data_IF_577188502112
#
_entry.id   IF_577188502112
#
_cell.length_a   1.000
_cell.length_b   1.000
_cell.length_c   1.000
_cell.angle_alpha   90.00
_cell.angle_beta   90.00
_cell.angle_gamma   90.00
#
_symmetry.space_group_name_H-M   'P 1'
#
loop_
_entity.id
_entity.type
_entity.pdbx_description
1 polymer ?
#
# COMPACT_ATOMS: atom_id res chain seq x y z
N UNK A 1 58.74 67.86 -27.63
CA UNK A 1 58.50 66.90 -26.92
C UNK A 1 58.87 67.12 -25.40
N UNK A 2 57.39 67.17 -24.99
CA UNK A 2 56.84 65.73 -24.53
C UNK A 2 55.06 66.57 -24.84
N UNK A 3 54.60 65.24 -25.05
CA UNK A 3 53.16 65.67 -25.24
C UNK A 3 52.39 64.13 -23.65
N UNK A 4 51.80 64.56 -22.90
CA UNK A 4 51.07 63.68 -21.75
C UNK A 4 49.48 63.89 -22.94
N UNK A 5 48.77 62.54 -22.52
CA UNK A 5 47.42 62.61 -21.87
C UNK A 5 47.05 61.86 -21.01
N UNK A 6 46.10 61.65 -20.09
CA UNK A 6 45.82 60.68 -19.59
C UNK A 6 44.26 59.97 -19.62
N UNK A 7 43.90 58.73 -19.69
CA UNK A 7 43.31 57.90 -19.31
C UNK A 7 41.75 58.13 -19.77
N UNK A 8 40.84 56.75 -20.70
CA UNK A 8 40.01 56.44 -20.03
C UNK A 8 39.83 54.80 -20.18
N UNK A 9 38.71 54.47 -19.14
CA UNK A 9 38.26 53.06 -18.55
C UNK A 9 37.56 52.03 -19.82
N UNK A 10 38.04 50.70 -19.30
CA UNK A 10 36.72 49.75 -20.04
C UNK A 10 37.01 48.43 -18.95
N UNK A 11 35.70 48.37 -18.29
CA UNK A 11 35.66 47.65 -17.05
C UNK A 11 34.74 46.02 -18.09
N UNK A 12 35.55 45.55 -17.46
CA UNK A 12 35.56 43.77 -18.16
C UNK A 12 34.44 43.26 -17.01
N UNK A 13 33.20 43.22 -17.34
CA UNK A 13 32.43 42.59 -15.89
C UNK A 13 32.52 40.68 -15.90
N UNK A 14 32.96 40.13 -15.35
CA UNK A 14 33.33 39.05 -15.08
C UNK A 14 31.72 38.20 -15.60
N UNK A 15 31.93 36.91 -16.07
CA UNK A 15 31.15 36.15 -16.72
C UNK A 15 30.11 35.41 -15.80
N UNK A 16 29.32 35.20 -15.69
CA UNK A 16 28.33 34.36 -14.80
C UNK A 16 28.57 33.12 -15.05
N UNK A 17 29.18 32.46 -13.72
CA UNK A 17 29.23 30.65 -13.18
C UNK A 17 28.25 30.70 -13.48
N UNK A 18 27.68 29.98 -14.09
CA UNK A 18 26.24 28.90 -14.37
C UNK A 18 26.50 28.15 -13.18
N UNK A 19 26.44 28.21 -12.04
CA UNK A 19 26.14 27.28 -11.12
C UNK A 19 24.71 25.78 -11.50
N UNK A 20 25.03 24.77 -12.02
CA UNK A 20 24.16 23.86 -12.17
C UNK A 20 24.37 23.42 -10.54
N UNK A 21 23.42 24.14 -10.02
CA UNK A 21 22.17 23.04 -8.52
C UNK A 21 22.44 21.90 -9.11
N UNK A 22 23.43 21.08 -8.37
CA UNK A 22 23.13 19.42 -8.74
C UNK A 22 21.65 19.05 -8.04
N UNK A 23 21.27 18.60 -8.74
CA UNK A 23 20.00 18.01 -8.12
C UNK A 23 20.32 17.08 -7.45
N UNK A 24 19.78 16.89 -5.73
CA UNK A 24 20.12 15.76 -4.87
C UNK A 24 19.66 14.27 -5.62
N UNK A 25 20.03 13.38 -5.56
CA UNK A 25 20.27 11.77 -5.97
C UNK A 25 19.31 11.54 -5.15
N UNK A 26 17.87 11.03 -5.60
CA UNK A 26 17.01 10.29 -4.89
C UNK A 26 17.75 9.25 -3.89
N UNK A 27 16.84 9.18 -2.70
CA UNK A 27 17.29 8.42 -1.91
C UNK A 27 16.52 6.80 -2.16
N UNK A 28 17.79 5.65 -2.06
CA UNK A 28 17.44 4.27 -2.78
C UNK A 28 16.27 3.66 -1.97
N UNK A 29 14.87 3.37 -2.61
CA UNK A 29 13.76 2.86 -1.44
C UNK A 29 14.11 1.68 -0.57
N UNK A 30 13.45 1.59 0.59
CA UNK A 30 13.37 0.49 1.67
C UNK A 30 12.41 -0.64 1.26
N UNK A 31 12.74 -2.16 1.54
CA UNK A 31 12.00 -2.75 0.88
C UNK A 31 10.93 -2.82 1.70
N UNK A 32 9.54 -3.24 1.68
CA UNK A 32 8.56 -3.14 2.96
C UNK A 32 7.66 -3.92 1.76
N UNK A 33 6.69 -4.45 3.18
CA UNK A 33 5.33 -5.32 2.53
C UNK A 33 4.43 -4.90 3.25
N UNK A 34 2.84 -4.66 2.28
CA UNK A 34 2.08 -4.74 3.44
C UNK A 34 1.15 -5.69 2.67
N UNK A 35 -0.85 -5.79 3.41
CA UNK A 35 -1.63 -6.72 3.49
C UNK A 35 -3.03 -5.77 3.53
N UNK A 36 -3.89 -6.05 2.64
CA UNK A 36 -5.26 -6.31 2.53
C UNK A 36 -5.76 -7.31 3.24
N UNK A 37 -5.93 -7.15 4.57
CA UNK A 37 -6.56 -8.14 5.24
C UNK A 37 -7.97 -8.16 4.81
N UNK A 38 -8.78 -9.05 4.64
CA UNK A 38 -9.83 -9.19 4.59
C UNK A 38 -10.55 -10.52 5.41
N UNK A 39 -11.79 -9.83 6.22
CA UNK A 39 -12.36 -10.50 7.04
C UNK A 39 -13.26 -11.50 6.59
N UNK A 40 -13.61 -12.90 7.01
CA UNK A 40 -15.13 -13.94 6.52
C UNK A 40 -15.85 -13.01 5.82
N UNK A 41 -16.85 -11.64 6.20
CA UNK A 41 -17.15 -10.78 5.72
C UNK A 41 -17.22 -9.73 4.64
N UNK A 42 -16.03 -9.66 4.30
CA UNK A 42 -14.99 -8.97 3.31
C UNK A 42 -14.74 -7.54 3.60
N UNK A 43 -14.80 -7.25 5.12
CA UNK A 43 -14.43 -6.34 5.58
C UNK A 43 -12.68 -6.03 5.24
N UNK A 44 -12.37 -4.70 5.83
CA UNK A 44 -10.88 -4.70 5.41
C UNK A 44 -10.35 -3.80 6.37
N UNK A 45 -9.47 -4.52 6.82
CA UNK A 45 -8.31 -3.94 8.30
C UNK A 45 -7.88 -2.63 7.61
N UNK A 46 -7.75 -1.76 8.47
CA UNK A 46 -7.09 -0.35 8.59
C UNK A 46 -6.55 -0.10 9.68
N UNK A 47 -5.58 0.29 10.27
CA UNK A 47 -4.76 0.45 11.40
C UNK A 47 -4.59 2.04 11.56
N UNK A 48 -4.94 2.14 12.47
CA UNK A 48 -4.72 4.23 12.87
C UNK A 48 -4.26 3.98 14.17
N UNK A 49 -3.11 5.41 14.12
CA UNK A 49 -1.66 5.42 15.57
C UNK A 49 -2.96 6.79 15.84
N UNK A 50 -3.47 5.84 17.40
CA UNK A 50 -4.12 6.70 18.51
C UNK A 50 -2.90 7.62 18.92
N UNK A 51 -2.63 9.14 18.47
CA UNK A 51 -1.99 9.96 18.99
C UNK A 51 -2.71 10.28 20.52
N UNK A 52 -1.91 10.71 21.70
CA UNK A 52 -2.54 10.99 22.66
C UNK A 52 -2.06 12.70 23.18
N UNK A 53 -1.17 13.12 22.38
CA UNK A 53 -1.18 14.73 22.50
C UNK A 53 -1.10 15.81 21.03
N UNK A 54 -2.09 16.24 20.86
CA UNK A 54 -2.45 17.59 19.82
C UNK A 54 -1.64 17.71 18.54
N UNK A 55 -2.84 17.91 17.56
CA UNK A 55 -3.02 18.67 16.23
C UNK A 55 -2.92 17.61 14.75
N UNK A 56 -3.31 16.19 14.88
CA UNK A 56 -2.80 15.81 13.45
C UNK A 56 -3.93 14.12 13.13
N UNK A 57 -5.13 13.84 12.64
CA UNK A 57 -5.69 12.58 12.58
C UNK A 57 -4.22 11.88 12.10
N UNK A 58 -3.83 11.44 12.52
CA UNK A 58 -2.73 9.83 11.68
C UNK A 58 -2.96 9.40 10.68
N UNK A 59 -3.01 9.08 9.89
CA UNK A 59 -3.24 7.99 8.31
C UNK A 59 -3.73 6.78 8.97
N UNK A 60 -4.98 6.52 8.26
CA UNK A 60 -4.99 5.14 8.28
C UNK A 60 -4.25 4.01 7.42
N UNK A 61 -4.08 3.11 7.61
CA UNK A 61 -2.58 2.13 6.86
C UNK A 61 -3.29 0.70 6.42
N UNK A 62 -3.28 0.36 5.91
CA UNK A 62 -3.19 -1.12 5.80
C UNK A 62 -1.99 -2.09 7.23
N UNK A 63 -2.04 -3.05 7.41
CA UNK A 63 -1.35 -3.77 8.35
C UNK A 63 0.32 -3.46 7.00
N UNK A 64 1.52 -3.01 7.50
CA UNK A 64 2.55 -3.61 6.61
C UNK A 64 3.86 -2.59 7.41
N UNK A 65 5.46 -2.97 7.02
CA UNK A 65 5.97 -2.32 7.31
C UNK A 65 7.40 -2.76 6.16
N UNK A 66 8.47 -2.63 7.34
CA UNK A 66 9.73 -2.57 6.67
C UNK A 66 10.27 -4.09 6.82
N UNK A 67 11.37 -5.10 5.28
CA UNK A 67 11.81 -6.29 5.20
C UNK A 67 13.02 -6.00 6.74
N UNK A 68 13.02 -7.13 7.67
CA UNK A 68 14.06 -6.71 8.45
C UNK A 68 15.26 -7.81 8.47
N UNK A 69 16.20 -8.06 8.37
CA UNK A 69 17.81 -8.35 7.60
C UNK A 69 17.95 -9.65 9.21
N UNK A 70 17.06 -9.58 10.18
CA UNK A 70 16.58 -10.42 11.18
C UNK A 70 15.66 -11.79 11.12
N UNK A 71 14.56 -11.23 10.34
CA UNK A 71 13.63 -11.88 10.10
C UNK A 71 13.67 -13.05 8.47
N UNK A 72 14.40 -11.76 7.63
CA UNK A 72 14.64 -12.17 6.16
C UNK A 72 15.68 -12.01 5.42
N UNK A 73 17.06 -13.12 6.16
CA UNK A 73 18.13 -12.95 5.46
C UNK A 73 18.46 -13.27 4.38
N UNK A 74 17.37 -13.53 3.82
CA UNK A 74 17.52 -14.33 1.66
C UNK A 74 17.18 -12.58 1.35
N UNK A 75 16.83 -11.72 1.47
CA UNK A 75 16.95 -10.78 0.97
C UNK A 75 17.72 -9.91 1.16
N UNK A 76 18.51 -9.51 0.04
CA UNK A 76 20.23 -8.57 -0.19
C UNK A 76 19.67 -7.07 0.39
N UNK A 77 20.04 -6.51 0.83
CA UNK A 77 19.96 -5.29 1.57
C UNK A 77 20.42 -4.07 0.52
N UNK A 78 20.85 -4.78 -0.98
CA UNK A 78 21.31 -3.78 -1.84
C UNK A 78 20.46 -3.38 -2.51
N UNK A 79 20.25 -2.71 -3.04
CA UNK A 79 19.09 -1.92 -3.90
C UNK A 79 18.62 -2.50 -5.05
N UNK A 80 20.07 -2.84 -6.02
CA UNK A 80 20.16 -3.16 -7.19
C UNK A 80 20.10 -4.65 -7.18
N UNK A 81 20.49 -5.76 -6.12
CA UNK A 81 19.95 -7.14 -5.85
C UNK A 81 18.78 -7.38 -7.48
N UNK A 82 18.97 -8.59 -7.52
CA UNK A 82 17.98 -8.72 -8.49
C UNK A 82 16.43 -9.61 -7.89
N UNK A 83 16.43 -9.26 -6.65
CA UNK A 83 15.11 -9.93 -6.27
C UNK A 83 14.53 -8.48 -5.11
N UNK A 84 15.43 -7.31 -5.09
CA UNK A 84 14.90 -6.46 -4.47
C UNK A 84 13.72 -5.52 -4.66
N UNK A 85 13.25 -5.64 -6.11
CA UNK A 85 11.90 -5.35 -6.18
C UNK A 85 10.91 -6.47 -7.05
N UNK A 86 11.10 -7.48 -6.41
CA UNK A 86 10.50 -8.99 -6.50
C UNK A 86 9.84 -9.56 -5.39
N UNK A 87 8.49 -10.03 -5.62
CA UNK A 87 7.82 -10.87 -4.85
C UNK A 87 8.41 -12.05 -4.61
N UNK A 88 8.58 -12.34 -3.50
CA UNK A 88 8.72 -13.89 -2.70
C UNK A 88 8.54 -14.21 -1.36
N UNK A 89 9.30 -15.17 -0.42
CA UNK A 89 9.24 -15.17 0.47
C UNK A 89 9.36 -14.46 1.45
N UNK A 90 10.38 -13.80 1.63
CA UNK A 90 11.21 -12.51 2.38
C UNK A 90 9.94 -11.39 2.29
N UNK A 91 9.73 -11.00 0.52
CA UNK A 91 8.34 -10.21 1.50
C UNK A 91 7.05 -10.73 2.20
N UNK A 92 6.44 -12.29 1.39
CA UNK A 92 5.52 -12.55 1.89
C UNK A 92 5.53 -12.91 3.88
N UNK A 93 6.83 -13.40 4.27
CA UNK A 93 6.79 -13.21 5.49
C UNK A 93 6.99 -11.69 6.48
N UNK A 94 7.11 -11.27 6.22
CA UNK A 94 7.14 -9.78 6.38
C UNK A 94 6.13 -9.48 6.29
N UNK A 95 4.94 -8.64 5.61
CA UNK A 95 3.66 -8.69 5.38
C UNK A 95 3.23 -9.74 6.35
N UNK A 96 3.35 -10.79 6.94
CA UNK A 96 2.59 -11.42 8.12
C UNK A 96 3.06 -11.34 9.23
N UNK A 97 4.36 -11.52 9.42
CA UNK A 97 5.51 -10.42 10.37
C UNK A 97 4.40 -9.09 10.74
N UNK A 98 4.74 -8.12 10.33
CA UNK A 98 4.24 -6.87 10.40
C UNK A 98 2.43 -6.75 10.49
N UNK A 99 1.69 -7.70 9.91
CA UNK A 99 0.63 -7.55 10.77
C UNK A 99 0.35 -8.13 11.60
N UNK A 100 1.20 -9.49 12.80
CA UNK A 100 1.09 -9.64 14.03
C UNK A 100 1.36 -8.70 14.67
N UNK A 101 2.62 -7.85 14.64
CA UNK A 101 3.33 -6.58 15.00
C UNK A 101 2.44 -5.57 15.30
N UNK A 102 1.29 -5.38 14.26
CA UNK A 102 0.71 -3.97 14.58
C UNK A 102 -1.15 -4.54 14.92
N UNK A 103 -0.80 -5.50 14.32
CA UNK A 103 -2.64 -5.65 15.03
C UNK A 103 -2.60 -6.72 16.00
N UNK A 104 -1.74 -7.56 16.29
CA UNK A 104 -1.72 -8.82 17.00
C UNK A 104 -2.54 -10.05 16.33
N UNK A 105 -3.21 -9.84 14.78
CA UNK A 105 -3.47 -10.83 14.25
C UNK A 105 -1.98 -12.04 13.81
N UNK A 106 -2.86 -13.00 14.45
CA UNK A 106 -1.67 -13.91 13.70
C UNK A 106 -2.00 -14.56 12.58
N UNK A 107 -1.44 -14.64 10.98
CA UNK A 107 -1.22 -14.90 9.85
C UNK A 107 -0.67 -16.42 10.34
N UNK A 108 -1.06 -17.95 10.70
CA UNK A 108 -0.37 -18.57 10.59
C UNK A 108 -1.60 -19.82 10.92
N UNK A 109 -1.08 -21.03 10.45
CA UNK A 109 -2.11 -22.76 10.58
C UNK A 109 -1.39 -23.31 11.37
N UNK A 110 -2.07 -24.71 12.06
CA UNK A 110 -1.15 -26.02 12.25
C UNK A 110 -1.09 -26.62 10.90
N UNK A 111 -0.21 -27.45 11.06
CA UNK A 111 -0.20 -28.55 9.94
C UNK A 111 -1.18 -29.37 9.75
N UNK A 112 -2.39 -29.32 8.36
CA UNK A 112 -3.87 -30.14 8.42
C UNK A 112 -4.94 -28.93 9.30
N UNK A 113 -4.77 -27.94 9.45
CA UNK A 113 -6.05 -27.14 9.38
C UNK A 113 -6.11 -26.17 8.78
N UNK A 114 -7.32 -25.90 8.43
CA UNK A 114 -7.56 -24.56 7.94
C UNK A 114 -7.76 -23.83 8.55
N UNK A 115 -8.26 -23.49 9.45
CA UNK A 115 -8.96 -22.32 10.88
C UNK A 115 -6.67 -21.74 11.28
N UNK A 116 -6.67 -20.80 10.94
CA UNK A 116 -5.81 -19.37 11.61
C UNK A 116 -5.70 -19.63 12.77
N UNK A 117 -4.55 -19.78 13.90
CA UNK A 117 -4.18 -19.68 15.13
C UNK A 117 -5.05 -18.86 15.74
N UNK A 118 -5.56 -18.82 16.62
CA UNK A 118 -6.36 -17.80 17.51
C UNK A 118 -5.21 -17.80 18.96
N UNK A 119 -5.00 -16.44 19.38
CA UNK A 119 -4.08 -16.51 20.71
C UNK A 119 -4.71 -15.61 21.47
N UNK A 120 -6.21 -15.46 21.15
CA UNK A 120 -6.84 -15.13 22.78
C UNK A 120 -7.74 -16.38 23.31
N UNK A 121 -7.30 -16.76 24.70
CA UNK A 121 -8.12 -17.71 25.60
C UNK A 121 -7.01 -16.80 26.98
N UNK A 122 -8.10 -17.28 28.17
CA UNK A 122 -8.34 -17.05 29.86
C UNK A 122 -6.81 -16.59 30.16
N UNK A 123 -5.55 -17.19 29.65
CA UNK A 123 -4.63 -17.07 30.38
C UNK A 123 -3.15 -16.41 28.79
N UNK A 124 -3.51 -15.98 28.03
CA UNK A 124 -2.43 -16.83 26.31
C UNK A 124 -2.25 -14.77 26.29
N UNK A 125 -2.80 -13.66 26.91
CA UNK A 125 -2.46 -12.31 26.54
C UNK A 125 -1.40 -11.84 25.91
N UNK A 126 -1.20 -12.20 28.13
CA UNK A 126 0.35 -11.52 28.66
C UNK A 126 1.33 -12.18 27.82
N UNK A 127 1.56 -13.54 27.04
CA UNK A 127 2.77 -14.36 26.00
C UNK A 127 2.66 -13.99 25.43
N UNK A 128 1.07 -13.59 24.99
CA UNK A 128 1.05 -12.93 23.04
C UNK A 128 1.75 -11.90 22.86
N UNK A 129 1.53 -10.60 24.07
CA UNK A 129 2.00 -9.56 24.11
C UNK A 129 3.62 -9.40 24.21
N UNK A 130 4.13 -10.30 25.21
CA UNK A 130 5.54 -10.75 25.17
C UNK A 130 6.13 -11.20 24.11
N UNK A 131 5.22 -12.12 23.44
CA UNK A 131 6.32 -12.43 22.06
C UNK A 131 6.21 -10.86 21.00
N UNK A 132 5.08 -10.63 20.53
CA UNK A 132 5.11 -9.90 19.97
C UNK A 132 6.23 -8.29 20.18
N UNK A 133 6.27 -7.97 21.30
CA UNK A 133 7.22 -6.98 21.59
C UNK A 133 8.78 -7.57 21.06
N UNK A 134 8.69 -9.24 21.63
CA UNK A 134 10.17 -8.91 21.24
C UNK A 134 10.50 -9.64 19.82
N UNK A 135 9.35 -9.93 19.46
CA UNK A 135 9.62 -10.18 17.25
C UNK A 135 9.68 -8.76 16.65
N UNK A 136 9.44 -7.65 17.47
CA UNK A 136 9.51 -6.54 16.62
C UNK A 136 10.61 -5.51 17.40
N UNK A 137 11.00 -6.00 18.61
CA UNK A 137 12.64 -5.75 18.81
C UNK A 137 13.64 -6.77 18.29
N UNK A 138 13.40 -7.51 17.33
CA UNK A 138 14.57 -8.13 16.65
C UNK A 138 14.77 -9.37 17.47
N UNK A 139 14.82 -9.54 18.95
CA UNK A 139 15.02 -10.54 19.60
C UNK A 139 14.38 -11.84 19.80
N UNK A 140 13.21 -11.94 19.04
CA UNK A 140 12.77 -13.25 18.81
C UNK A 140 12.26 -13.23 17.55
N UNK A 141 12.96 -14.31 16.75
CA UNK A 141 12.65 -14.15 15.34
C UNK A 141 11.42 -15.14 15.05
N UNK A 142 10.48 -14.26 14.45
CA UNK A 142 9.08 -14.79 13.98
C UNK A 142 8.84 -15.80 13.48
N UNK A 143 8.96 -16.36 12.33
CA UNK A 143 9.00 -17.67 12.38
C UNK A 143 9.19 -18.74 12.92
N UNK A 144 10.69 -18.98 13.41
CA UNK A 144 10.80 -19.67 14.38
C UNK A 144 9.77 -19.96 15.66
N UNK A 145 9.38 -18.46 16.40
CA UNK A 145 8.84 -18.24 17.25
C UNK A 145 7.05 -19.25 16.78
N UNK A 146 6.42 -19.15 16.12
CA UNK A 146 5.30 -19.46 15.50
C UNK A 146 6.02 -20.79 15.25
N UNK A 147 6.69 -21.64 14.60
CA UNK A 147 6.86 -22.94 14.62
C UNK A 147 6.89 -23.74 15.81
N UNK A 148 7.87 -23.19 16.84
CA UNK A 148 7.96 -23.70 18.27
C UNK A 148 7.53 -23.77 19.12
N UNK A 149 6.67 -22.46 19.36
CA UNK A 149 5.75 -22.55 20.60
C UNK A 149 4.62 -23.09 20.56
N UNK A 150 4.10 -22.28 18.80
CA UNK A 150 2.34 -22.63 18.57
C UNK A 150 2.44 -23.94 17.79
N UNK A 151 3.01 -24.70 17.29
CA UNK A 151 3.32 -25.83 16.25
C UNK A 151 2.70 -25.78 15.20
N UNK A 152 3.15 -23.94 14.73
CA UNK A 152 2.25 -23.90 13.29
C UNK A 152 3.09 -23.14 12.50
N UNK A 153 2.39 -22.78 11.34
CA UNK A 153 3.55 -22.49 9.87
C UNK A 153 2.83 -20.90 9.38
N UNK A 154 3.61 -19.91 9.72
CA UNK A 154 2.91 -18.67 8.69
C UNK A 154 2.14 -18.77 7.03
N UNK A 155 1.27 -18.35 7.17
CA UNK A 155 0.05 -18.53 5.89
C UNK A 155 1.25 -17.78 4.43
N UNK A 156 2.48 -18.13 4.40
CA UNK A 156 3.24 -17.35 3.13
C UNK A 156 2.09 -17.66 2.14
N UNK A 157 1.95 -19.23 1.68
CA UNK A 157 0.83 -19.03 0.35
C UNK A 157 0.08 -18.64 0.11
N UNK A 158 -0.77 -18.20 0.97
CA UNK A 158 -2.14 -17.69 1.10
C UNK A 158 -1.80 -16.16 0.65
N UNK A 159 -1.18 -15.60 0.79
CA UNK A 159 -0.47 -14.36 0.43
C UNK A 159 -0.99 -13.76 -1.59
N UNK A 160 -2.02 -13.05 -1.63
CA UNK A 160 -2.11 -13.01 -3.20
C UNK A 160 -1.42 -12.23 -3.36
N UNK A 161 -0.65 -11.91 -4.27
CA UNK A 161 0.22 -10.35 -4.98
C UNK A 161 -0.84 -9.65 -5.98
N UNK A 162 -0.83 -8.18 -5.36
CA UNK A 162 -1.68 -7.45 -5.34
C UNK A 162 -1.18 -6.06 -6.74
N UNK A 163 0.03 -5.45 -5.86
CA UNK A 163 1.10 -4.56 -6.67
C UNK A 163 1.79 -4.30 -6.16
N UNK A 164 3.25 -3.83 -6.69
CA UNK A 164 3.96 -2.92 -6.15
C UNK A 164 4.05 -1.38 -6.32
N UNK A 165 4.27 -1.07 -5.21
CA UNK A 165 4.35 0.80 -5.01
C UNK A 165 5.74 1.37 -4.77
N UNK A 166 5.98 2.25 -5.46
CA UNK A 166 7.52 2.74 -5.37
C UNK A 166 7.53 3.82 -4.92
N UNK A 167 7.90 4.97 -3.57
CA UNK A 167 7.43 6.01 -3.30
C UNK A 167 8.35 6.82 -4.60
N UNK A 168 7.52 8.09 -4.55
CA UNK A 168 8.63 9.03 -6.01
C UNK A 168 9.82 9.37 -5.54
N UNK A 169 11.14 9.66 -6.42
CA UNK A 169 12.03 9.89 -5.84
C UNK A 169 12.09 11.33 -5.46
N UNK A 170 11.02 12.11 -5.75
CA UNK A 170 10.52 13.75 -4.68
C UNK A 170 10.56 13.95 -3.54
N UNK A 171 10.48 12.31 -3.10
CA UNK A 171 10.30 11.78 -1.35
C UNK A 171 11.18 11.59 -0.83
N UNK A 172 11.35 12.47 0.38
CA UNK A 172 13.04 11.82 1.78
C UNK A 172 13.00 10.65 1.49
N UNK A 173 11.75 9.98 2.08
CA UNK A 173 11.53 8.62 2.90
C UNK A 173 11.21 7.95 1.41
N UNK A 174 11.99 6.28 1.02
CA UNK A 174 11.01 6.27 -0.20
C UNK A 174 11.20 4.50 0.54
N UNK A 175 10.13 4.12 -0.17
CA UNK A 175 9.92 2.64 -0.08
C UNK A 175 9.30 1.87 -1.36
N UNK A 176 9.87 0.79 -1.20
CA UNK A 176 9.51 0.10 -2.31
C UNK A 176 8.45 -1.07 -1.97
N UNK A 177 7.20 -1.37 -1.99
CA UNK A 177 5.84 -1.60 -0.70
C UNK A 177 5.39 -2.96 -2.10
N UNK A 178 5.48 -4.12 -1.48
CA UNK A 178 4.58 -5.22 -1.88
C UNK A 178 3.52 -5.13 -1.16
N UNK A 179 2.16 -5.22 -1.77
CA UNK A 179 0.94 -5.10 -0.99
C UNK A 179 0.52 -6.58 -1.51
N UNK A 180 -0.26 -7.09 -0.80
CA UNK A 180 -0.83 -8.52 -0.74
C UNK A 180 -2.59 -8.39 -0.30
N UNK A 181 -3.31 -9.55 -1.10
CA UNK A 181 -4.49 -9.61 -0.41
C UNK A 181 -4.10 -11.27 0.30
N UNK A 182 -4.87 -10.66 1.80
CA UNK A 182 -5.27 -11.91 2.29
C UNK A 182 -6.94 -12.12 2.58
N UNK A 183 -7.04 -13.30 1.93
CA UNK A 183 -8.54 -13.75 2.52
C UNK A 183 -8.89 -14.31 3.48
N UNK A 184 -9.18 -14.14 4.63
CA UNK A 184 -9.17 -14.71 5.94
C UNK A 184 -10.32 -15.84 5.75
N UNK A 185 -10.21 -16.91 6.10
CA UNK A 185 -11.33 -18.45 5.85
C UNK A 185 -12.84 -17.94 6.06
N UNK A 186 -13.34 -18.40 5.22
CA UNK A 186 -14.65 -17.89 5.35
C UNK A 186 -15.21 -19.05 6.93
N UNK A 187 -16.57 -18.71 7.44
CA UNK A 187 -17.01 -19.53 8.41
C UNK A 187 -17.57 -20.65 8.07
N UNK A 188 -17.58 -21.23 7.39
CA UNK A 188 -17.96 -22.63 7.42
C UNK A 188 -17.24 -23.78 7.88
N UNK A 189 -17.52 -23.86 8.98
CA UNK A 189 -17.35 -24.82 10.07
C UNK A 189 -16.97 -24.36 11.12
N UNK A 190 -17.50 -25.04 12.20
CA UNK A 190 -17.60 -24.37 13.98
C UNK A 190 -16.46 -23.46 14.37
N UNK A 191 -16.25 -22.60 13.37
CA UNK A 191 -15.90 -21.19 14.11
C UNK A 191 -16.73 -20.25 14.72
N UNK A 192 -16.95 -19.83 16.47
CA UNK A 192 -17.89 -19.22 16.35
C UNK A 192 -17.45 -18.01 16.34
N UNK A 193 -18.59 -16.96 15.53
CA UNK A 193 -18.32 -16.24 15.19
C UNK A 193 -17.83 -14.93 16.61
N UNK A 194 -18.21 -14.94 17.53
CA UNK A 194 -18.30 -14.60 18.34
C UNK A 194 -16.18 -14.31 19.15
N UNK A 195 -15.64 -15.25 18.42
CA UNK A 195 -14.13 -15.56 18.84
C UNK A 195 -12.97 -14.22 17.78
N UNK A 196 -13.80 -14.72 16.37
CA UNK A 196 -13.85 -13.76 15.15
C UNK A 196 -14.22 -12.20 15.75
N UNK A 197 -15.16 -12.05 15.93
CA UNK A 197 -15.96 -11.06 16.03
C UNK A 197 -15.47 -10.01 17.62
N UNK A 198 -14.94 -10.83 18.58
CA UNK A 198 -14.11 -10.42 19.46
C UNK A 198 -12.76 -9.92 19.81
N UNK A 199 -11.91 -10.94 18.56
CA UNK A 199 -10.50 -10.17 17.87
C UNK A 199 -10.92 -9.08 16.53
N UNK A 200 -11.88 -8.88 16.23
CA UNK A 200 -12.63 -7.88 15.09
C UNK A 200 -13.23 -6.56 15.61
N UNK A 201 -13.85 -6.63 17.18
CA UNK A 201 -14.30 -5.48 17.31
C UNK A 201 -13.44 -4.59 18.22
N UNK A 202 -12.22 -3.35 17.71
CA UNK A 202 -11.70 -2.27 18.15
C UNK A 202 -10.94 -2.80 19.67
N UNK A 203 -9.76 -3.52 19.26
CA UNK A 203 -8.69 -3.85 19.96
C UNK A 203 -7.87 -2.62 19.72
N UNK A 204 -8.00 -1.83 20.93
CA UNK A 204 -6.90 -0.58 20.83
C UNK A 204 -5.67 -1.30 21.66
N UNK A 205 -4.82 -1.64 20.70
CA UNK A 205 -3.65 -2.18 20.46
C UNK A 205 -2.60 -1.24 20.82
N UNK A 206 -1.74 -1.62 21.98
CA UNK A 206 -0.14 -0.66 22.29
C UNK A 206 0.70 -1.47 21.12
N UNK A 207 0.85 -0.76 20.43
CA UNK A 207 1.90 -0.73 19.22
C UNK A 207 3.16 -0.86 19.61
N UNK A 208 4.54 -1.11 19.07
CA UNK A 208 5.39 -0.81 19.89
C UNK A 208 5.82 -0.17 18.57
N UNK A 209 6.28 0.92 17.96
CA UNK A 209 7.01 1.41 17.24
C UNK A 209 8.13 1.59 16.50
N UNK A 210 8.73 1.55 15.66
CA UNK A 210 10.37 1.30 14.80
C UNK A 210 11.51 1.83 15.46
N UNK A 211 11.28 2.80 16.13
CA UNK A 211 12.12 3.67 17.21
C UNK A 211 12.13 3.79 19.06
N UNK A 212 11.49 2.49 19.06
CA UNK A 212 10.93 2.19 20.52
C UNK A 212 10.14 2.96 21.45
N UNK A 213 9.49 3.43 20.89
CA UNK A 213 7.70 4.13 21.48
C UNK A 213 6.99 3.37 21.90
N UNK A 214 5.94 3.66 22.31
CA UNK A 214 4.81 2.81 22.29
C UNK A 214 3.30 3.89 22.04
N UNK A 215 3.29 3.48 20.93
CA UNK A 215 1.90 4.01 20.67
C UNK A 215 0.70 3.13 20.74
N UNK A 216 -0.86 3.95 20.40
CA UNK A 216 -1.55 3.13 20.63
C UNK A 216 -1.97 2.91 18.96
N UNK A 217 -2.17 1.68 18.71
CA UNK A 217 -2.86 1.41 17.31
C UNK A 217 -4.00 1.01 17.31
N UNK A 218 -5.28 1.83 16.68
CA UNK A 218 -6.67 1.40 16.90
C UNK A 218 -6.81 0.64 15.37
N UNK A 219 -6.97 -1.01 15.70
CA UNK A 219 -7.21 -2.18 14.13
C UNK A 219 -8.71 -1.80 14.52
N UNK A 220 -9.18 -2.28 13.13
CA UNK A 220 -10.72 -1.72 12.88
C UNK A 220 -10.99 -2.14 11.44
N UNK A 221 -11.94 -3.05 10.90
CA UNK A 221 -12.26 -3.63 10.15
C UNK A 221 -13.30 -2.69 9.47
N UNK A 222 -13.84 -2.28 8.41
CA UNK A 222 -14.98 -1.93 7.29
C UNK A 222 -15.07 -2.40 5.97
N UNK A 223 -15.91 -2.40 5.64
CA UNK A 223 -15.55 -2.29 4.15
C UNK A 223 -15.67 -1.37 3.79
N UNK A 224 -14.60 -1.91 2.31
CA UNK A 224 -13.30 -0.72 1.44
C UNK A 224 -14.48 0.24 1.03
N UNK A 225 -15.93 0.51 0.70
CA UNK A 225 -16.63 1.49 0.61
C UNK A 225 -17.14 2.46 1.77
N UNK A 226 -17.45 1.40 2.62
CA UNK A 226 -17.16 2.99 4.32
C UNK A 226 -15.97 3.36 4.25
N UNK A 227 -14.63 2.65 4.36
CA UNK A 227 -13.02 3.43 4.51
C UNK A 227 -13.01 4.56 3.43
N UNK A 228 -13.73 4.46 1.88
CA UNK A 228 -13.96 5.51 1.32
C UNK A 228 -15.00 7.02 1.66
N UNK A 229 -15.66 6.21 2.23
CA UNK A 229 -16.60 7.53 2.59
C UNK A 229 -16.28 8.11 3.76
N UNK A 230 -15.60 7.44 4.87
CA UNK A 230 -15.57 7.91 5.44
C UNK A 230 -14.17 9.31 5.34
N UNK A 231 -13.59 8.77 4.35
CA UNK A 231 -12.08 9.98 4.07
C UNK A 231 -12.79 10.75 2.90
N UNK A 232 -14.31 11.14 2.55
CA UNK A 232 -14.54 11.78 1.88
C UNK A 232 -15.09 12.48 2.62
N UNK A 233 -15.65 12.11 3.80
CA UNK A 233 -16.11 12.81 4.83
C UNK A 233 -15.19 13.83 5.47
N UNK A 234 -13.97 13.36 5.25
CA UNK A 234 -12.92 14.08 6.11
C UNK A 234 -12.59 13.17 8.00
N UNK A 235 -13.42 12.58 7.87
CA UNK A 235 -13.25 12.04 9.33
C UNK A 235 -11.49 10.93 9.10
N UNK A 236 -10.92 10.42 8.46
CA UNK A 236 -10.03 10.01 8.21
C UNK A 236 -8.75 10.13 7.13
N UNK A 237 -7.39 9.86 7.17
CA UNK A 237 -6.54 10.49 6.38
C UNK A 237 -6.08 9.06 5.10
N UNK A 238 -6.36 9.23 4.23
CA UNK A 238 -5.95 7.96 3.11
C UNK A 238 -4.79 8.54 2.32
N UNK A 239 -3.65 7.71 2.07
CA UNK A 239 -2.66 7.96 1.32
C UNK A 239 -2.95 7.80 -0.16
N UNK A 240 -2.54 8.00 -1.19
CA UNK A 240 -2.96 7.81 -2.51
C UNK A 240 -2.63 5.95 -2.77
N UNK A 241 -1.47 5.06 -2.36
CA UNK A 241 -1.85 3.60 -2.60
C UNK A 241 -3.02 3.03 -1.59
N UNK A 242 -3.31 3.80 -0.46
CA UNK A 242 -4.44 2.94 0.73
C UNK A 242 -5.98 3.11 -0.33
N UNK A 243 -5.65 4.54 -0.71
CA UNK A 243 -7.56 4.66 -1.36
C UNK A 243 -7.50 4.60 -2.18
N UNK A 244 -6.47 4.20 -3.13
CA UNK A 244 -6.29 3.51 -4.79
C UNK A 244 -6.71 2.38 -4.60
N UNK A 245 -6.14 1.39 -3.59
CA UNK A 245 -6.43 -0.34 -3.42
C UNK A 245 -7.67 -0.32 -3.22
N UNK A 246 -8.20 0.50 -1.78
CA UNK A 246 -9.82 0.10 -1.40
C UNK A 246 -10.52 0.93 -2.26
N UNK A 247 -10.14 1.94 -3.62
CA UNK A 247 -11.86 1.69 -4.48
C UNK A 247 -11.13 0.49 -5.73
N UNK A 248 -10.15 -0.13 -5.79
CA UNK A 248 -10.37 -0.97 -6.61
C UNK A 248 -11.09 -2.40 -6.02
N UNK A 249 -11.06 -2.63 -4.66
CA UNK A 249 -11.41 -3.88 -3.83
C UNK A 249 -12.85 -3.39 -3.91
N UNK A 250 -13.14 -1.95 -3.60
CA UNK A 250 -15.12 -1.71 -3.59
C UNK A 250 -15.47 -1.68 -5.23
N UNK A 251 -15.06 -1.21 -5.82
CA UNK A 251 -15.70 -1.53 -7.38
C UNK A 251 -15.57 -2.78 -7.90
N UNK A 252 -14.38 -3.80 -7.92
CA UNK A 252 -14.86 -5.31 -7.50
C UNK A 252 -16.13 -5.87 -7.30
N UNK A 253 -16.42 -5.31 -5.77
CA UNK A 253 -17.66 -5.90 -4.75
C UNK A 253 -18.81 -5.43 -5.45
N UNK A 254 -18.94 -3.66 -6.08
CA UNK A 254 -20.13 -3.35 -6.50
C UNK A 254 -20.29 -3.98 -7.52
N UNK A 255 -19.01 -4.96 -8.23
CA UNK A 255 -19.72 -5.38 -9.70
C UNK A 255 -20.67 -6.82 -9.78
N UNK A 256 -20.48 -7.00 -8.12
CA UNK A 256 -21.13 -8.29 -8.09
C UNK A 256 -22.70 -8.80 -7.70
N UNK A 257 -23.33 -8.86 -8.57
CA UNK A 257 -24.35 -8.83 -8.27
C UNK A 257 -25.11 -9.54 -6.70
N UNK A 258 -26.06 -8.53 -5.92
CA UNK A 258 -26.23 -9.46 -4.94
C UNK A 258 -27.66 -9.96 -5.01
N UNK A 259 -28.44 -9.51 -5.82
CA UNK A 259 -29.87 -9.71 -6.38
C UNK A 259 -30.08 -11.19 -6.35
N UNK A 260 -31.17 -12.11 -5.13
CA UNK A 260 -31.09 -13.51 -4.81
C UNK A 260 -30.18 -14.00 -3.86
N UNK A 261 -29.05 -13.64 -3.57
CA UNK A 261 -28.18 -14.54 -2.95
C UNK A 261 -28.03 -14.25 -1.10
N UNK A 262 -28.08 -15.15 -0.45
CA UNK A 262 -27.52 -14.84 0.54
C UNK A 262 -26.28 -14.28 0.83
N UNK A 263 -26.02 -13.66 2.17
CA UNK A 263 -25.17 -12.77 2.47
C UNK A 263 -23.25 -13.44 2.21
N UNK A 264 -23.41 -15.01 2.81
CA UNK A 264 -21.85 -15.91 2.84
C UNK A 264 -22.05 -15.94 1.17
N UNK A 265 -22.57 -16.56 0.25
CA UNK A 265 -22.52 -16.54 -1.27
C UNK A 265 -22.34 -15.44 -1.99
N UNK A 266 -22.66 -14.44 -1.31
CA UNK A 266 -22.45 -13.12 -2.13
C UNK A 266 -20.73 -12.40 -1.97
N UNK A 267 -20.30 -13.08 -0.31
CA UNK A 267 -18.95 -12.87 0.23
C UNK A 267 -17.51 -13.76 -0.72
N UNK A 268 -18.70 -14.78 -1.32
CA UNK A 268 -17.58 -15.95 -1.64
C UNK A 268 -17.53 -15.10 -3.47
N UNK A 269 -18.58 -14.67 -4.00
CA UNK A 269 -18.34 -14.16 -4.98
C UNK A 269 -17.64 -13.40 -5.29
N UNK A 270 -17.82 -12.44 -4.63
CA UNK A 270 -16.78 -11.25 -4.40
C UNK A 270 -15.73 -11.64 -4.01
N UNK A 271 -15.00 -12.63 -3.66
CA UNK A 271 -13.64 -13.14 -3.32
C UNK A 271 -13.00 -13.63 -4.33
N UNK A 272 -14.13 -14.54 -4.99
CA UNK A 272 -13.82 -15.06 -6.80
C UNK A 272 -13.49 -14.24 -7.27
N UNK A 273 -14.39 -13.00 -7.80
CA UNK A 273 -13.92 -12.10 -8.46
C UNK A 273 -13.04 -11.03 -8.67
N UNK A 274 -12.36 -10.90 -7.21
CA UNK A 274 -11.53 -10.19 -6.75
C UNK A 274 -9.84 -11.02 -7.16
N UNK A 275 -9.93 -12.43 -7.07
CA UNK A 275 -8.83 -13.25 -7.84
C UNK A 275 -8.99 -13.23 -8.68
N UNK A 276 -10.07 -13.56 -9.38
CA UNK A 276 -9.66 -12.60 -11.00
C UNK A 276 -9.53 -11.70 -11.59
N UNK A 277 -9.96 -10.68 -11.07
CA UNK A 277 -9.54 -9.10 -10.89
C UNK A 277 -8.26 -9.59 -11.06
N UNK A 278 -7.24 -9.79 -9.92
CA UNK A 278 -6.02 -9.95 -10.18
C UNK A 278 -5.04 -10.46 -11.21
N UNK A 279 -5.56 -11.26 -11.66
CA UNK A 279 -4.72 -12.21 -12.50
C UNK A 279 -4.68 -11.61 -14.07
N UNK A 280 -6.47 -10.97 -14.12
CA UNK A 280 -6.68 -10.82 -15.35
C UNK A 280 -5.99 -10.21 -16.35
N UNK A 281 -6.12 -10.37 -17.61
CA UNK A 281 -5.59 -9.47 -18.70
C UNK A 281 -6.67 -9.16 -19.79
N UNK A 282 -7.13 -8.24 -20.32
CA UNK A 282 -6.50 -6.63 -19.75
C UNK A 282 -6.60 -6.21 -18.08
N UNK A 283 -6.38 -5.90 -17.47
CA UNK A 283 -5.75 -5.35 -16.11
C UNK A 283 -7.29 -4.35 -15.61
N UNK A 284 -7.41 -3.47 -16.75
CA UNK A 284 -8.35 -2.45 -16.46
C UNK A 284 -9.70 -2.31 -16.75
N UNK A 285 -10.03 -2.26 -18.34
CA UNK A 285 -11.35 -2.68 -18.60
C UNK A 285 -11.08 -4.20 -18.81
N UNK A 286 -12.70 -4.45 -19.44
CA UNK A 286 -12.77 -5.81 -20.22
C UNK A 286 -12.72 -5.74 -21.14
N UNK A 287 -11.94 -6.72 -22.16
CA UNK A 287 -11.29 -7.17 -23.91
C UNK A 287 -12.54 -6.31 -24.51
N UNK A 288 -14.21 -6.86 -23.86
CA UNK A 288 -15.07 -6.20 -24.51
C UNK A 288 -15.26 -4.66 -24.61
N UNK A 289 -15.18 -3.84 -23.57
CA UNK A 289 -14.96 -2.64 -23.71
C UNK A 289 -14.47 -2.12 -24.70
N UNK A 290 -13.05 -2.46 -24.82
CA UNK A 290 -12.07 -1.71 -25.29
C UNK A 290 -12.34 -1.92 -26.80
N UNK A 291 -13.00 -3.56 -27.06
CA UNK A 291 -13.09 -3.55 -28.46
C UNK A 291 -14.40 -2.20 -28.76
N UNK A 292 -15.25 -2.88 -28.14
CA UNK A 292 -16.53 -1.86 -28.13
C UNK A 292 -16.02 0.01 -28.87
N UNK A 293 -15.61 0.28 -27.96
CA UNK A 293 -14.77 2.00 -27.51
C UNK A 293 -13.97 2.09 -28.88
N UNK A 294 -13.19 1.33 -29.63
CA UNK A 294 -12.03 0.69 -30.74
C UNK A 294 -10.89 1.67 -29.86
N UNK A 295 -10.06 1.39 -28.63
CA UNK A 295 -9.67 2.00 -28.17
C UNK A 295 -8.00 1.12 -28.36
N UNK A 296 -6.67 1.84 -28.48
CA UNK A 296 -5.91 0.91 -28.80
C UNK A 296 -5.70 1.40 -27.10
N UNK A 297 -4.93 -0.28 -26.78
CA UNK A 297 -4.45 -0.79 -25.39
C UNK A 297 -3.20 -0.51 -25.10
N UNK A 298 -2.99 0.10 -23.89
CA UNK A 298 -2.15 0.96 -23.53
C UNK A 298 -1.21 -0.62 -22.91
N UNK A 299 0.33 -0.46 -23.23
CA UNK A 299 1.20 -1.72 -22.88
C UNK A 299 0.91 -2.25 -21.59
N UNK A 300 0.40 -1.21 -20.57
CA UNK A 300 0.67 -1.37 -18.88
C UNK A 300 -0.56 -2.03 -18.79
N UNK A 301 -1.74 -2.07 -19.78
CA UNK A 301 -2.83 -2.95 -19.62
C UNK A 301 -2.61 -4.57 -19.76
N UNK A 302 -1.93 -4.76 -20.20
CA UNK A 302 -1.04 -6.63 -20.70
C UNK A 302 -0.59 -7.04 -19.29
N UNK A 303 -0.62 -5.83 -18.85
CA UNK A 303 0.00 -6.08 -17.04
C UNK A 303 -0.63 -7.13 -16.01
N UNK A 304 -0.90 -8.14 -15.42
CA UNK A 304 -1.58 -8.29 -14.66
C UNK A 304 -1.50 -7.25 -13.45
N UNK A 305 -2.56 -7.32 -12.25
CA UNK A 305 -2.37 -6.53 -11.26
C UNK A 305 -1.09 -7.37 -10.27
N UNK A 306 -1.14 -8.10 -10.41
CA UNK A 306 -0.15 -9.05 -9.20
C UNK A 306 1.37 -8.97 -9.54
N UNK A 307 1.76 -7.74 -11.21
CA UNK A 307 3.04 -8.07 -11.75
C UNK A 307 3.03 -6.02 -11.78
N UNK A 308 2.08 -5.77 -11.54
CA UNK A 308 1.76 -4.15 -11.56
C UNK A 308 2.85 -3.23 -10.70
N UNK A 309 3.50 -2.30 -11.29
CA UNK A 309 4.39 -1.32 -10.38
C UNK A 309 3.86 0.11 -10.39
N UNK A 310 3.57 0.99 -9.59
CA UNK A 310 2.90 2.08 -9.77
C UNK A 310 4.27 2.70 -8.66
N UNK A 311 4.65 3.97 -9.45
CA UNK A 311 5.30 5.29 -8.67
C UNK A 311 4.68 6.63 -9.17
N UNK A 312 3.91 7.00 -8.16
CA UNK A 312 3.10 8.18 -8.91
C UNK A 312 3.76 9.17 -9.49
N UNK A 313 3.58 10.12 -10.95
CA UNK A 313 4.33 10.98 -11.28
C UNK A 313 3.43 12.13 -11.41
N UNK A 314 3.75 13.10 -11.32
CA UNK A 314 2.85 14.65 -11.25
C UNK A 314 2.44 14.68 -12.84
N UNK A 315 1.43 14.40 -13.02
CA UNK A 315 1.02 14.90 -14.94
C UNK A 315 0.65 16.36 -14.74
N UNK A 316 -0.04 16.66 -14.20
CA UNK A 316 -0.59 18.50 -13.82
C UNK A 316 -0.94 19.02 -12.95
N UNK A 317 -1.82 20.05 -12.61
CA UNK A 317 -2.57 20.64 -11.82
C UNK A 317 -3.59 21.44 -12.40
N UNK A 318 -4.83 20.81 -11.94
CA UNK A 318 -6.32 21.14 -12.37
C UNK A 318 -6.01 22.42 -12.20
N UNK A 319 -6.82 22.97 -13.71
CA UNK A 319 -7.11 24.51 -13.48
C UNK A 319 -8.55 25.10 -12.54
N UNK A 320 -9.32 24.33 -13.05
CA UNK A 320 -10.47 24.57 -11.97
C UNK A 320 -10.26 24.48 -9.99
N UNK A 321 -9.57 23.18 -9.59
CA UNK A 321 -10.15 23.01 -8.55
C UNK A 321 -8.67 23.22 -7.56
N UNK A 322 -7.75 23.10 -8.22
CA UNK A 322 -6.02 22.79 -8.06
C UNK A 322 -5.18 21.63 -7.23
N UNK A 323 -6.32 20.45 -8.18
CA UNK A 323 -5.36 19.20 -7.55
C UNK A 323 -4.64 19.00 -8.33
N UNK A 324 -4.25 18.07 -7.55
CA UNK A 324 -2.46 17.70 -8.28
C UNK A 324 -3.12 16.77 -9.19
N UNK A 325 -2.98 15.84 -10.18
CA UNK A 325 -2.97 14.96 -11.11
C UNK A 325 -1.94 14.00 -10.91
N UNK A 326 -2.08 12.94 -10.55
CA UNK A 326 -1.23 12.12 -10.60
C UNK A 326 -1.13 11.02 -11.50
N UNK A 327 -0.73 10.28 -12.32
CA UNK A 327 -0.44 9.17 -13.22
C UNK A 327 0.20 8.25 -12.91
N UNK A 328 -0.41 6.97 -12.35
CA UNK A 328 -0.04 5.19 -12.14
C UNK A 328 0.87 4.63 -12.75
N UNK A 329 0.96 5.00 -14.14
CA UNK A 329 1.38 4.60 -15.66
C UNK A 329 3.62 3.82 -15.08
N UNK A 330 3.73 4.56 -14.42
CA UNK A 330 5.18 4.57 -14.60
C UNK A 330 5.56 3.19 -13.51
N UNK A 331 7.05 2.49 -13.18
CA UNK A 331 7.47 2.13 -12.26
C UNK A 331 8.40 2.24 -11.63
N UNK A 332 8.89 3.85 -11.91
CA UNK A 332 9.43 4.42 -11.04
C UNK A 332 11.19 4.39 -11.92
N UNK A 333 11.99 4.83 -11.25
CA UNK A 333 13.07 5.21 -11.38
C UNK A 333 14.11 3.75 -11.77
N UNK A 334 13.69 2.90 -10.69
CA UNK A 334 14.72 1.99 -10.27
C UNK A 334 13.95 0.65 -11.03
N UNK A 335 13.49 0.79 -11.65
CA UNK A 335 12.19 -0.35 -12.87
C UNK A 335 11.87 -0.03 -14.08
N UNK A 336 12.48 1.51 -14.35
CA UNK A 336 12.62 1.97 -15.88
C UNK A 336 13.50 1.06 -16.96
N UNK A 337 12.20 0.53 -17.68
CA UNK A 337 13.16 0.00 -19.02
C UNK A 337 13.40 -1.71 -18.19
N UNK A 338 12.67 -2.29 -17.45
CA UNK A 338 12.23 -3.30 -17.32
C UNK A 338 11.15 -4.06 -17.88
N UNK A 339 10.72 -3.47 -18.49
CA UNK A 339 8.99 -3.83 -19.02
C UNK A 339 7.80 -3.69 -18.25
N UNK A 340 7.99 -3.61 -17.17
CA UNK A 340 6.72 -3.32 -16.04
C UNK A 340 6.26 -1.72 -15.83
N UNK A 341 4.84 -1.62 -15.53
CA UNK A 341 4.40 -0.62 -15.40
C UNK A 341 3.11 -1.07 -14.57
N UNK A 342 2.26 0.32 -14.33
CA UNK A 342 1.45 0.48 -13.27
C UNK A 342 0.07 0.47 -13.99
N UNK A 343 -0.64 1.37 -13.33
CA UNK A 343 -2.29 1.38 -13.65
C UNK A 343 -2.28 2.72 -15.05
N UNK A 344 -2.08 2.59 -16.66
CA UNK A 344 -2.73 3.89 -17.44
C UNK A 344 -4.03 4.71 -16.76
N UNK A 345 -5.26 3.76 -16.44
CA UNK A 345 -6.58 3.98 -17.20
C UNK A 345 -7.28 5.38 -15.93
N UNK A 346 -6.28 4.65 -15.09
CA UNK A 346 -6.79 5.87 -13.79
C UNK A 346 -5.91 6.70 -13.48
N UNK A 347 -6.34 7.91 -12.89
CA UNK A 347 -5.50 8.98 -12.15
C UNK A 347 -5.93 8.69 -10.75
N UNK A 348 -5.21 9.25 -9.90
CA UNK A 348 -5.49 10.05 -8.38
C UNK A 348 -5.64 11.66 -8.53
N UNK A 349 -6.53 12.28 -7.94
CA UNK A 349 -6.66 13.63 -7.88
C UNK A 349 -5.97 13.92 -6.64
N UNK A 350 -5.27 14.76 -5.45
CA UNK A 350 -4.58 15.15 -4.71
C UNK A 350 -4.41 16.63 -4.32
N UNK A 351 -4.79 16.94 -2.95
CA UNK A 351 -4.58 17.91 -2.53
C UNK A 351 -3.22 17.82 -1.39
N UNK A 352 -2.01 17.96 -1.13
CA UNK A 352 -0.90 17.80 -0.76
C UNK A 352 -0.90 19.23 0.10
N UNK A 353 -1.25 18.63 1.68
CA UNK A 353 -0.93 19.95 2.74
C UNK A 353 -0.06 19.34 3.80
N UNK A 354 0.31 20.32 4.59
CA UNK A 354 1.03 19.67 5.60
C UNK A 354 0.13 18.92 6.63
N UNK A 355 -0.59 18.66 6.46
CA UNK A 355 -1.19 16.98 7.08
C UNK A 355 -1.37 16.69 6.47
N UNK A 356 -1.08 16.03 5.31
CA UNK A 356 -0.92 14.99 4.51
C UNK A 356 -1.57 15.34 3.50
N UNK A 357 -2.30 14.52 2.44
CA UNK A 357 -2.95 14.16 1.91
C UNK A 357 -4.40 14.70 2.02
N UNK A 358 -5.39 15.68 1.11
CA UNK A 358 -6.94 16.06 0.88
C UNK A 358 -7.58 15.76 -0.28
N UNK A 359 -8.32 15.57 0.11
CA UNK A 359 -9.59 15.36 -1.54
C UNK A 359 -8.81 14.59 -2.23
N UNK A 360 -8.62 13.14 -1.70
CA UNK A 360 -7.70 12.09 -2.49
C UNK A 360 -8.90 11.41 -3.26
N UNK A 361 -8.80 11.58 -4.60
CA UNK A 361 -9.66 10.48 -5.07
C UNK A 361 -9.17 9.90 -6.47
N UNK A 362 -9.83 8.54 -7.00
CA UNK A 362 -9.37 8.15 -8.53
C UNK A 362 -10.65 8.22 -9.42
N UNK A 363 -9.72 8.58 -10.44
CA UNK A 363 -11.20 8.94 -11.56
C UNK A 363 -9.72 8.08 -12.62
N UNK A 364 -10.95 8.53 -13.94
CA UNK A 364 -10.47 8.02 -15.21
C UNK A 364 -9.49 8.96 -16.10
N UNK A 365 -8.68 8.52 -16.54
CA UNK A 365 -7.62 9.79 -16.98
C UNK A 365 -8.19 10.40 -17.83
N UNK A 366 -8.33 9.79 -19.07
CA UNK A 366 -9.12 10.54 -20.57
C UNK A 366 -10.56 11.80 -19.65
N UNK A 367 -10.96 10.94 -19.07
CA UNK A 367 -12.38 11.47 -17.75
C UNK A 367 -11.51 12.91 -17.99
N UNK A 368 -10.69 13.27 -16.82
CA UNK A 368 -9.54 14.20 -16.34
C UNK A 368 -8.89 14.97 -17.41
N UNK A 369 -8.34 14.24 -18.37
CA UNK A 369 -7.92 15.15 -19.60
C UNK A 369 -8.38 15.37 -20.10
N UNK A 370 -9.74 15.39 -20.92
CA UNK A 370 -11.01 16.03 -21.11
C UNK A 370 -11.30 17.08 -20.64
N UNK A 371 -11.85 17.19 -19.49
CA UNK A 371 -12.43 18.37 -18.46
C UNK A 371 -11.31 19.43 -18.10
N UNK A 372 -10.14 19.20 -18.29
CA UNK A 372 -8.59 20.60 -18.12
C UNK A 372 -8.56 20.54 -19.82
N UNK A 373 -9.03 20.15 -20.45
CA UNK A 373 -9.11 20.21 -22.17
C UNK A 373 -9.98 21.49 -22.19
N UNK A 374 -11.58 21.34 -21.87
CA UNK A 374 -12.37 21.70 -22.18
C UNK A 374 -12.59 23.14 -21.12
N UNK A 375 -11.66 23.51 -19.81
CA UNK A 375 -11.79 24.32 -19.05
C UNK A 375 -10.73 25.40 -19.26
N UNK A 376 -9.89 24.92 -20.62
CA UNK A 376 -8.75 26.04 -21.17
C UNK A 376 -9.26 26.15 -22.31
#
# INVERSE_FOLDING_TARGET
>A
SPAQSRHSSSSSFPSPSTTHKNKPTPSPPRPSASVLLLSPTNEILLLHRVQTSSSFPSAHVFPGGNLSPFHEPSLSTTPDAPLYHVDGPAYRLAAIRETFEESGLLLARRPGSNALVSLGGDGDDHDTARARKAVHADELHFARWVESELGAVPCLDDLVPFTRWITPPNVAKRFTTQMYLFLMPSTTGDVNLDDVVMATTTAATTTPTSDGGIEHTAATFAPAAEWLARQERGEIVLFPPQLFLLTMVARVFESVSEEDRDPEATYEAQRKALLEFVTRVPSCSPEEEVVAQRRKVHPTALIPWTDKVMSPTVLFVRTGDKRIVLGLDKPGLELKGSGRGGDFERVVLVNFGKEGPRNVEVRDREEVLKEEREAK
#
